data_IF_367933476105
#
_entry.id   IF_367933476105
#
_cell.length_a   1.000
_cell.length_b   1.000
_cell.length_c   1.000
_cell.angle_alpha   90.00
_cell.angle_beta   90.00
_cell.angle_gamma   90.00
#
_symmetry.space_group_name_H-M   'P 1'
#
loop_
_entity.id
_entity.type
_entity.pdbx_description
1 polymer ?
#
# COMPACT_ATOMS: atom_id res chain seq x y z
N UNK A 1 -29.28 -1.62 20.21
CA UNK A 1 -28.03 -1.60 19.27
C UNK A 1 -27.38 -2.45 19.38
N UNK A 2 -27.08 -3.42 18.14
CA UNK A 2 -26.25 -4.73 18.47
C UNK A 2 -25.00 -4.56 18.21
N UNK A 3 -24.77 -5.48 18.99
CA UNK A 3 -23.08 -4.97 19.89
C UNK A 3 -22.15 -5.96 18.05
N UNK A 4 -23.02 -7.12 17.99
CA UNK A 4 -22.66 -8.38 17.21
C UNK A 4 -22.26 -7.81 15.88
N UNK A 5 -22.92 -6.63 15.24
CA UNK A 5 -22.46 -5.83 13.80
C UNK A 5 -21.04 -4.97 14.12
N UNK A 6 -20.58 -4.86 15.49
CA UNK A 6 -19.49 -4.00 14.82
C UNK A 6 -18.33 -4.98 15.04
N UNK A 7 -18.31 -6.09 15.41
CA UNK A 7 -17.64 -7.23 15.17
C UNK A 7 -16.92 -8.52 14.38
N UNK A 8 -18.05 -7.86 13.25
CA UNK A 8 -18.08 -8.20 11.40
C UNK A 8 -17.07 -7.40 10.63
N UNK A 9 -16.63 -6.67 11.22
CA UNK A 9 -15.25 -5.93 10.47
C UNK A 9 -14.03 -7.03 10.22
N UNK A 10 -13.75 -8.07 10.52
CA UNK A 10 -12.90 -9.28 10.89
C UNK A 10 -12.68 -9.87 9.36
N UNK A 11 -13.30 -9.71 8.13
CA UNK A 11 -13.02 -10.06 7.24
C UNK A 11 -12.38 -8.81 6.06
N UNK A 12 -11.02 -8.55 6.37
CA UNK A 12 -10.49 -7.57 5.78
C UNK A 12 -10.44 -8.48 4.56
N UNK A 13 -11.14 -8.22 3.53
CA UNK A 13 -10.94 -8.31 2.20
C UNK A 13 -9.91 -7.58 1.82
N UNK A 14 -8.89 -8.96 1.19
CA UNK A 14 -7.77 -8.89 0.71
C UNK A 14 -7.63 -8.23 -0.62
N UNK A 15 -7.12 -6.44 -0.23
CA UNK A 15 -7.42 -5.68 -1.97
C UNK A 15 -6.05 -6.54 -2.77
N UNK A 16 -6.89 -7.21 -4.51
CA UNK A 16 -5.58 -7.03 -5.04
C UNK A 16 -5.41 -6.59 -5.75
N UNK A 17 -4.07 -5.91 -5.20
CA UNK A 17 -3.56 -4.75 -6.91
C UNK A 17 -3.14 -5.10 -8.10
N UNK A 18 -3.55 -6.46 -8.12
CA UNK A 18 -2.47 -6.94 -9.71
C UNK A 18 -2.88 -6.41 -10.74
N UNK A 19 -4.19 -5.76 -10.76
CA UNK A 19 -4.68 -5.09 -12.27
C UNK A 19 -4.80 -3.62 -12.46
N UNK A 20 -3.85 -3.07 -11.32
CA UNK A 20 -3.21 -2.00 -11.36
C UNK A 20 -1.89 -2.21 -11.73
N UNK A 21 -0.93 -3.30 -10.90
CA UNK A 21 0.09 -3.28 -11.58
C UNK A 21 0.66 -4.12 -12.98
N UNK A 22 -0.57 -4.75 -13.25
CA UNK A 22 -0.69 -4.85 -14.92
C UNK A 22 -0.65 -3.28 -15.55
N UNK A 23 -1.65 -2.76 -15.34
CA UNK A 23 -2.14 -1.97 -15.96
C UNK A 23 -0.98 -0.88 -17.29
N UNK A 24 -1.89 -1.09 -18.39
CA UNK A 24 -0.75 0.17 -19.29
C UNK A 24 -0.34 1.01 -18.83
N UNK A 25 -1.10 1.96 -17.78
CA UNK A 25 -1.52 3.42 -17.55
C UNK A 25 -0.10 3.15 -16.55
N UNK A 26 1.37 4.10 -16.99
CA UNK A 26 2.28 4.21 -16.29
C UNK A 26 2.01 4.41 -14.76
N UNK A 27 1.23 5.38 -14.14
CA UNK A 27 1.19 6.23 -13.07
C UNK A 27 -0.33 5.42 -12.19
N UNK A 28 -0.70 4.44 -12.76
CA UNK A 28 -1.78 3.37 -12.10
C UNK A 28 -0.61 2.08 -11.51
N UNK A 29 0.31 1.71 -12.56
CA UNK A 29 1.22 0.88 -12.52
C UNK A 29 2.15 1.11 -11.01
N UNK A 30 2.72 2.41 -11.47
CA UNK A 30 3.89 3.12 -10.68
C UNK A 30 3.47 3.01 -8.99
N UNK A 31 2.16 3.88 -8.79
CA UNK A 31 1.25 3.80 -7.81
C UNK A 31 1.04 2.65 -7.21
N UNK A 32 1.16 1.99 -7.56
CA UNK A 32 0.30 0.43 -7.18
C UNK A 32 1.28 -0.39 -6.81
N UNK A 33 2.86 -0.37 -7.82
CA UNK A 33 3.97 -1.00 -7.15
C UNK A 33 4.33 -0.06 -5.68
N UNK A 34 4.28 1.34 -5.62
CA UNK A 34 5.19 1.62 -4.37
C UNK A 34 3.67 1.30 -3.08
N UNK A 35 3.00 1.63 -3.26
CA UNK A 35 2.05 0.66 -2.03
C UNK A 35 2.50 -0.52 -1.89
N UNK A 36 2.67 -1.57 -2.41
CA UNK A 36 3.05 -2.79 -2.94
C UNK A 36 4.25 -3.07 -2.05
N UNK A 37 5.14 -1.88 -1.81
CA UNK A 37 6.37 -2.05 -1.82
C UNK A 37 6.29 -1.08 -0.01
N UNK A 38 5.82 -0.71 0.28
CA UNK A 38 5.69 0.81 1.62
C UNK A 38 4.79 -0.53 2.44
N UNK A 39 4.10 -1.52 1.91
CA UNK A 39 3.31 -2.70 2.63
C UNK A 39 4.65 -3.83 3.06
N UNK A 40 5.36 -4.23 1.86
CA UNK A 40 6.74 -4.77 2.16
C UNK A 40 7.59 -3.92 3.58
N UNK A 41 7.83 -2.71 3.41
CA UNK A 41 8.49 -2.75 4.28
C UNK A 41 7.69 -2.26 5.51
N UNK A 42 6.28 -2.08 5.89
CA UNK A 42 5.52 -2.15 7.22
C UNK A 42 5.28 -3.59 7.75
N UNK A 43 5.27 -5.12 6.90
CA UNK A 43 5.60 -6.23 7.25
C UNK A 43 7.16 -7.05 7.59
N UNK A 44 7.85 -6.16 7.07
CA UNK A 44 9.25 -6.44 7.98
C UNK A 44 10.11 -5.11 8.82
N UNK A 45 8.57 -4.84 9.74
CA UNK A 45 8.90 -3.58 10.54
C UNK A 45 9.89 -2.59 10.22
N UNK A 46 10.23 -2.11 9.21
CA UNK A 46 10.69 -0.67 8.74
C UNK A 46 10.45 0.38 9.36
N UNK A 47 11.02 1.10 9.92
CA UNK A 47 10.25 2.39 10.45
C UNK A 47 9.75 2.68 10.02
N UNK A 48 8.53 3.87 10.41
CA UNK A 48 7.68 4.92 10.13
C UNK A 48 8.66 6.34 9.25
N UNK A 49 10.01 6.81 9.97
CA UNK A 49 10.44 7.46 9.04
C UNK A 49 11.39 6.78 8.14
N UNK A 50 12.12 5.69 8.24
CA UNK A 50 12.76 5.45 6.77
C UNK A 50 11.95 4.61 5.86
N UNK A 51 10.49 4.38 5.96
CA UNK A 51 9.54 4.76 4.72
C UNK A 51 9.01 6.10 4.63
N UNK A 52 9.08 7.19 5.43
CA UNK A 52 8.94 8.12 4.48
C UNK A 52 10.37 8.60 4.08
N UNK A 53 11.03 8.46 4.25
CA UNK A 53 12.49 8.68 3.77
C UNK A 53 12.42 8.10 2.45
N UNK A 54 12.25 7.11 2.26
CA UNK A 54 12.17 6.14 0.86
C UNK A 54 11.28 7.00 -0.19
N UNK A 55 10.27 7.18 0.64
CA UNK A 55 9.30 7.44 -0.35
C UNK A 55 9.59 8.99 -0.72
N UNK A 56 9.94 10.10 -0.16
CA UNK A 56 10.62 10.90 -0.53
C UNK A 56 11.64 10.62 -1.37
N UNK A 57 12.48 9.89 -1.21
CA UNK A 57 13.61 9.76 -2.18
C UNK A 57 13.05 8.92 -3.17
N UNK A 58 12.02 8.22 -3.48
CA UNK A 58 11.16 7.79 -4.82
C UNK A 58 10.68 9.02 -5.61
N UNK A 59 10.46 9.62 -4.82
CA UNK A 59 9.29 10.99 -4.85
C UNK A 59 10.51 11.85 -6.06
N UNK A 60 11.40 11.91 -5.33
CA UNK A 60 12.90 12.85 -5.90
C UNK A 60 13.57 12.29 -7.12
N UNK A 61 13.43 11.18 -7.45
CA UNK A 61 13.94 10.61 -8.51
C UNK A 61 12.82 10.56 -9.90
N UNK A 62 11.62 10.11 -9.39
CA UNK A 62 10.61 10.51 -10.38
C UNK A 62 9.97 12.32 -11.37
N UNK A 63 10.33 13.38 -10.09
CA UNK A 63 9.85 14.72 -9.91
C UNK A 63 11.14 15.61 -10.19
#
# INVERSE_FOLDING_TARGET
MNIKKILNRDKKEKVNLNPLIESEIDELRVSALFIKTQKFFYENQISEEERKSLARMLNAYYN
#
